data_IF_292471120209
#
_entry.id   IF_292471120209
#
_cell.length_a   1.000
_cell.length_b   1.000
_cell.length_c   1.000
_cell.angle_alpha   90.00
_cell.angle_beta   90.00
_cell.angle_gamma   90.00
#
_symmetry.space_group_name_H-M   'P 1'
#
loop_
_entity.id
_entity.type
_entity.pdbx_description
1 polymer ?
#
# COMPACT_ATOMS: atom_id res chain seq x y z
N UNK A 1 11.28 4.43 -30.77
CA UNK A 1 11.09 4.23 -29.70
C UNK A 1 10.36 4.89 -28.76
N UNK A 2 9.35 3.52 -27.48
CA UNK A 2 8.48 4.22 -27.49
C UNK A 2 9.31 4.83 -26.23
N UNK A 3 8.60 6.60 -25.89
CA UNK A 3 9.05 6.96 -24.31
C UNK A 3 9.23 6.24 -23.26
N UNK A 4 9.93 5.65 -22.32
CA UNK A 4 9.80 5.31 -20.89
C UNK A 4 9.23 6.20 -20.20
N UNK A 5 8.26 5.69 -19.27
CA UNK A 5 7.52 6.31 -18.27
C UNK A 5 8.62 6.77 -17.57
N UNK A 6 8.59 8.10 -16.97
CA UNK A 6 9.57 8.37 -15.81
C UNK A 6 9.81 7.93 -14.60
N UNK A 7 10.75 7.84 -13.90
CA UNK A 7 10.58 6.75 -12.24
C UNK A 7 9.43 8.12 -11.69
N UNK A 8 9.54 8.74 -11.57
CA UNK A 8 8.91 10.33 -10.76
C UNK A 8 7.15 9.95 -11.27
N UNK A 9 6.91 9.54 -12.47
CA UNK A 9 5.54 9.60 -13.16
C UNK A 9 4.78 7.96 -12.52
N UNK A 10 5.84 7.36 -12.53
CA UNK A 10 5.51 5.99 -12.00
C UNK A 10 5.50 5.82 -10.47
N UNK A 11 5.74 6.37 -9.68
CA UNK A 11 5.83 6.88 -8.04
C UNK A 11 4.71 7.92 -7.69
N UNK A 12 4.36 8.39 -8.88
CA UNK A 12 3.45 9.56 -8.49
C UNK A 12 1.97 8.53 -9.03
N UNK A 13 1.59 7.87 -10.02
CA UNK A 13 0.62 6.49 -10.58
C UNK A 13 0.35 5.48 -9.15
N UNK A 14 1.29 5.33 -8.88
CA UNK A 14 1.57 4.22 -7.36
C UNK A 14 1.16 4.59 -6.09
N UNK A 15 1.22 5.87 -5.84
CA UNK A 15 1.34 6.56 -4.54
C UNK A 15 -0.30 6.78 -4.74
N UNK A 16 -0.54 7.57 -5.52
CA UNK A 16 -1.99 8.29 -6.09
C UNK A 16 -3.17 6.96 -6.03
N UNK A 17 -2.85 5.82 -6.60
CA UNK A 17 -3.54 4.65 -6.47
C UNK A 17 -4.16 4.23 -4.97
N UNK A 18 -2.72 4.16 -4.22
CA UNK A 18 -2.49 3.48 -3.05
C UNK A 18 -4.15 5.09 -2.09
N UNK A 19 -3.32 6.00 -2.32
CA UNK A 19 -4.43 6.83 -1.84
C UNK A 19 -6.25 7.26 -1.73
N UNK A 20 -6.09 6.99 -3.08
CA UNK A 20 -7.70 7.46 -3.62
C UNK A 20 -8.21 5.85 -4.26
N UNK A 21 -9.39 5.46 -3.80
CA UNK A 21 -10.17 4.51 -3.73
C UNK A 21 -11.05 4.30 -5.07
N UNK A 22 -10.58 4.74 -6.01
CA UNK A 22 -11.20 5.33 -7.30
C UNK A 22 -10.93 3.97 -8.63
N UNK A 23 -11.38 3.99 -9.29
CA UNK A 23 -11.24 2.90 -10.60
C UNK A 23 -9.98 3.21 -11.55
N UNK A 24 -9.60 1.86 -11.36
CA UNK A 24 -8.20 1.74 -12.06
C UNK A 24 -8.16 2.68 -13.99
N UNK A 25 -9.92 2.84 -14.24
CA UNK A 25 -9.98 3.37 -15.59
C UNK A 25 -9.80 5.01 -15.31
N UNK A 26 -10.38 5.38 -14.18
CA UNK A 26 -10.49 6.60 -14.17
C UNK A 26 -9.02 7.64 -13.62
N UNK A 27 -8.10 6.63 -12.86
CA UNK A 27 -6.88 7.05 -12.45
C UNK A 27 -5.63 6.98 -13.50
N UNK A 28 -5.75 5.88 -14.39
CA UNK A 28 -5.02 5.91 -16.03
C UNK A 28 -4.98 6.56 -16.97
N UNK A 29 -6.21 7.44 -17.01
CA UNK A 29 -7.49 8.51 -17.85
C UNK A 29 -6.45 9.75 -17.04
N UNK A 30 -6.73 9.72 -16.01
CA UNK A 30 -5.74 10.98 -14.77
C UNK A 30 -4.59 11.15 -15.17
N UNK A 31 -3.67 10.42 -15.48
CA UNK A 31 -2.59 9.82 -15.61
C UNK A 31 -1.65 9.94 -17.19
N UNK A 32 -2.74 9.90 -18.35
CA UNK A 32 -2.49 9.61 -19.61
C UNK A 32 -2.09 8.43 -20.66
N UNK A 33 -2.11 7.50 -19.02
CA UNK A 33 -1.97 5.74 -19.15
C UNK A 33 -3.25 5.19 -19.75
N UNK A 34 -3.05 3.74 -20.60
CA UNK A 34 -3.75 3.05 -21.16
C UNK A 34 -4.01 2.40 -19.43
N UNK A 35 -4.97 1.79 -19.35
CA UNK A 35 -5.26 0.49 -18.55
C UNK A 35 -4.62 -0.60 -18.16
N UNK A 36 -4.00 -1.12 -19.24
CA UNK A 36 -2.93 -2.18 -18.88
C UNK A 36 -1.20 -1.69 -18.59
N UNK A 37 -1.00 -0.25 -18.77
CA UNK A 37 -0.07 0.15 -18.62
C UNK A 37 0.02 0.68 -17.20
N UNK A 38 -0.60 0.96 -17.12
CA UNK A 38 -1.42 1.77 -15.33
C UNK A 38 -0.88 0.53 -14.11
N UNK A 39 -1.59 -0.75 -14.92
CA UNK A 39 -1.91 -1.92 -13.42
C UNK A 39 -0.53 -2.45 -13.64
N UNK A 40 0.35 -2.27 -15.04
CA UNK A 40 1.64 -2.92 -14.88
C UNK A 40 2.73 -2.16 -13.87
N UNK A 41 2.67 -0.65 -13.86
CA UNK A 41 3.03 0.83 -12.81
C UNK A 41 3.01 0.74 -11.73
N UNK A 42 1.55 0.16 -11.31
CA UNK A 42 1.22 0.16 -10.30
C UNK A 42 1.72 -1.06 -9.37
N UNK A 43 1.88 -2.59 -10.27
CA UNK A 43 2.54 -3.67 -9.66
C UNK A 43 3.78 -3.25 -9.14
N UNK A 44 4.74 -2.42 -10.38
CA UNK A 44 5.93 -2.45 -9.82
C UNK A 44 6.47 -1.36 -8.42
N UNK A 45 5.69 -0.35 -8.43
CA UNK A 45 5.40 0.23 -7.62
C UNK A 45 5.00 -0.38 -5.85
N UNK A 46 3.90 -1.14 -6.17
CA UNK A 46 3.60 -2.06 -4.74
C UNK A 46 4.45 -3.44 -4.28
N UNK A 47 5.19 -3.74 -5.73
CA UNK A 47 6.44 -4.99 -5.29
C UNK A 47 7.27 -4.11 -4.83
N UNK A 48 7.74 -2.71 -4.94
CA UNK A 48 8.65 -2.36 -4.19
C UNK A 48 8.16 -1.68 -2.92
N UNK A 49 7.24 -1.38 -2.44
CA UNK A 49 6.91 -1.16 -1.50
C UNK A 49 6.58 -2.55 0.02
N UNK A 50 6.13 -3.44 -0.75
CA UNK A 50 6.29 -4.46 -0.22
C UNK A 50 7.44 -5.48 0.27
N UNK A 51 8.53 -4.92 -0.56
CA UNK A 51 9.95 -5.05 -0.08
C UNK A 51 10.30 -4.21 1.01
N UNK A 52 9.87 -3.00 1.12
CA UNK A 52 10.60 -2.24 1.76
C UNK A 52 9.66 -2.28 3.50
N UNK A 53 8.25 -2.21 3.13
CA UNK A 53 7.58 -1.13 4.28
C UNK A 53 6.85 -1.82 5.24
N UNK A 54 5.51 -2.91 4.48
CA UNK A 54 4.64 -3.24 5.17
C UNK A 54 4.34 -5.00 5.86
N UNK A 55 5.15 -4.45 7.00
CA UNK A 55 5.24 -5.55 7.81
C UNK A 55 4.03 -5.64 8.64
N UNK A 56 3.46 -6.60 9.16
CA UNK A 56 2.85 -7.09 10.61
C UNK A 56 3.59 -7.01 11.65
N UNK A 57 3.62 -6.18 12.42
CA UNK A 57 4.39 -5.34 13.60
C UNK A 57 3.85 -6.46 15.20
N UNK A 58 4.25 -7.32 15.73
CA UNK A 58 3.89 -8.10 17.12
C UNK A 58 3.69 -6.86 17.93
N UNK A 59 2.89 -6.92 18.54
CA UNK A 59 2.36 -6.18 19.63
C UNK A 59 3.76 -5.95 20.97
N UNK A 60 4.84 -6.99 21.10
CA UNK A 60 6.30 -6.79 21.40
C UNK A 60 6.91 -6.39 20.54
N UNK A 61 7.02 -6.02 19.58
CA UNK A 61 7.76 -5.01 18.57
C UNK A 61 7.65 -3.75 18.54
N UNK A 62 6.29 -3.41 18.66
CA UNK A 62 5.57 -2.14 18.42
C UNK A 62 6.41 -0.93 18.99
N UNK A 63 6.72 -1.08 20.47
CA UNK A 63 7.64 0.37 20.51
C UNK A 63 8.87 0.38 20.35
N UNK A 64 9.51 -0.65 19.63
CA UNK A 64 10.81 -0.29 18.92
C UNK A 64 10.62 0.14 17.75
N UNK A 65 9.66 -0.34 17.20
CA UNK A 65 9.27 -0.05 15.70
C UNK A 65 9.10 1.77 15.43
N UNK A 66 7.72 1.67 16.33
CA UNK A 66 7.78 3.31 16.64
C UNK A 66 8.88 3.99 16.42
N UNK A 67 9.76 3.87 17.48
CA UNK A 67 10.75 4.38 17.86
C UNK A 67 11.87 4.71 16.28
N UNK A 68 12.37 3.76 16.16
CA UNK A 68 13.37 3.38 15.28
C UNK A 68 12.28 4.47 13.82
N UNK A 69 10.71 4.04 13.47
CA UNK A 69 10.55 5.12 12.27
C UNK A 69 10.39 6.15 12.52
N UNK A 70 10.66 6.81 14.38
CA UNK A 70 10.58 8.43 14.02
C UNK A 70 12.33 8.73 14.04
N UNK A 71 12.81 7.92 14.83
CA UNK A 71 14.39 8.18 14.11
C UNK A 71 14.37 8.58 13.04
N UNK A 72 13.68 8.07 11.99
CA UNK A 72 14.56 7.59 10.73
C UNK A 72 13.58 8.39 9.66
N UNK A 73 12.34 8.56 9.86
CA UNK A 73 11.28 9.68 8.92
C UNK A 73 11.11 10.98 9.70
N UNK A 74 11.15 11.23 11.42
CA UNK A 74 10.80 12.42 11.99
C UNK A 74 9.37 12.09 11.93
N UNK A 75 8.21 11.50 11.36
CA UNK A 75 6.89 11.27 11.74
C UNK A 75 7.10 10.37 12.90
N UNK A 76 6.02 10.76 14.02
CA UNK A 76 5.20 10.47 15.55
C UNK A 76 4.42 8.97 14.80
N UNK A 77 3.91 8.40 15.66
CA UNK A 77 3.48 6.73 15.50
C UNK A 77 2.87 6.34 14.16
N UNK A 78 4.39 5.89 13.68
CA UNK A 78 4.10 5.26 11.87
C UNK A 78 3.77 4.50 12.09
N UNK A 79 2.90 3.75 12.62
CA UNK A 79 1.94 2.34 13.32
C UNK A 79 0.53 2.62 12.87
N UNK A 80 -0.26 2.14 11.52
CA UNK A 80 -1.64 2.39 11.69
C UNK A 80 -2.16 0.94 12.18
N UNK A 81 -3.47 0.66 12.44
CA UNK A 81 -4.39 -0.21 12.97
C UNK A 81 -5.35 -0.84 11.35
N UNK A 82 -5.27 -1.71 10.68
CA UNK A 82 -6.24 -1.75 9.78
C UNK A 82 -7.37 -2.05 11.02
N UNK A 83 -8.18 -1.52 10.12
CA UNK A 83 -9.55 -1.37 10.92
C UNK A 83 -10.60 -1.87 9.38
N UNK A 84 -11.24 -3.03 9.88
CA UNK A 84 -12.55 -3.38 8.84
C UNK A 84 -12.30 -2.81 7.61
N UNK A 85 -11.70 -3.65 6.60
CA UNK A 85 -11.64 -4.09 5.43
C UNK A 85 -12.76 -4.59 4.49
N UNK A 86 -12.75 -4.01 3.58
CA UNK A 86 -14.40 -4.83 2.32
C UNK A 86 -13.29 -5.53 1.51
N UNK A 87 -12.30 -6.17 1.37
CA UNK A 87 -11.42 -7.36 0.87
C UNK A 87 -11.11 -8.74 1.64
N UNK A 88 -11.27 -9.59 1.07
CA UNK A 88 -12.21 -11.11 1.63
C UNK A 88 -10.01 -11.25 2.31
N UNK A 89 -10.26 -11.36 3.41
CA UNK A 89 -8.86 -11.55 4.55
C UNK A 89 -9.11 -13.20 5.12
N UNK A 90 -8.19 -13.76 4.51
CA UNK A 90 -7.33 -15.29 4.58
C UNK A 90 -7.18 -15.07 6.43
N UNK A 91 -7.96 -15.31 7.56
CA UNK A 91 -7.20 -15.23 8.74
C UNK A 91 -6.54 -16.55 9.62
N UNK A 92 -5.48 -16.73 9.78
CA UNK A 92 -4.66 -17.49 10.26
C UNK A 92 -6.22 -18.45 11.57
N UNK A 93 -5.44 -19.28 11.40
CA UNK A 93 -6.21 -20.57 12.12
C UNK A 93 -6.65 -20.32 13.59
N UNK A 94 -5.50 -19.89 14.10
CA UNK A 94 -5.62 -19.54 15.34
C UNK A 94 -6.55 -18.68 15.88
N UNK A 95 -6.65 -17.51 15.11
CA UNK A 95 -7.17 -16.27 15.51
C UNK A 95 -8.73 -15.89 14.45
N UNK A 96 -8.92 -16.74 14.15
CA UNK A 96 -10.20 -16.58 12.64
C UNK A 96 -11.61 -16.36 13.38
N UNK A 97 -11.72 -16.24 14.77
CA UNK A 97 -12.75 -15.50 15.25
C UNK A 97 -12.82 -14.22 15.55
N UNK A 98 -11.37 -13.49 15.93
CA UNK A 98 -11.12 -12.22 15.84
C UNK A 98 -11.19 -11.48 14.57
N UNK A 99 -10.94 -11.85 13.10
CA UNK A 99 -11.46 -11.47 12.05
C UNK A 99 -13.02 -11.56 11.51
N UNK A 100 -13.61 -10.47 11.94
CA UNK A 100 -15.27 -10.32 11.67
C UNK A 100 -15.41 -9.13 10.87
N UNK A 101 -15.21 -8.94 9.43
CA UNK A 101 -16.37 -8.55 8.37
C UNK A 101 -18.06 -8.23 9.21
N UNK A 102 -17.85 -6.91 9.67
CA UNK A 102 -18.72 -6.28 9.93
C UNK A 102 -19.33 -5.05 9.25
N UNK A 103 -18.66 -5.46 7.65
CA UNK A 103 -20.09 -4.17 6.09
C UNK A 103 -20.01 -5.63 5.35
#
# INVERSE_FOLDING_TARGET
MTKTISVEKRVAVGMFHLCFSGEDRTIADLFGLRRSTFITVFKIVVDQLDYEGIRLVRARQLEKQIRECFFMSGFPQAVGAIDGSHFAVSPPKKHASDYYNYK
#
